data_IF_475280020923
#
_entry.id   IF_475280020923
#
_cell.length_a   1.000
_cell.length_b   1.000
_cell.length_c   1.000
_cell.angle_alpha   90.00
_cell.angle_beta   90.00
_cell.angle_gamma   90.00
#
_symmetry.space_group_name_H-M   'P 1'
#
loop_
_entity.id
_entity.type
_entity.pdbx_description
1 polymer ?
#
# COMPACT_ATOMS: atom_id res chain seq x y z
N UNK A 1 -5.27 1.63 7.80
CA UNK A 1 -4.32 1.28 8.17
C UNK A 1 -3.30 1.77 7.63
N UNK A 2 -1.96 1.93 8.11
CA UNK A 2 -0.70 2.50 7.81
C UNK A 2 0.01 1.86 7.67
N UNK A 3 0.89 1.59 6.99
CA UNK A 3 2.34 1.43 6.63
C UNK A 3 3.62 2.37 5.89
N UNK A 4 3.47 3.24 6.68
CA UNK A 4 4.64 4.30 5.45
C UNK A 4 5.82 4.19 6.61
N UNK A 5 6.51 4.64 5.30
CA UNK A 5 7.96 4.84 5.82
C UNK A 5 7.98 6.00 7.15
N UNK A 6 8.95 5.87 7.48
CA UNK A 6 9.72 6.81 8.38
C UNK A 6 9.92 8.29 7.91
N UNK A 7 10.17 9.64 8.16
CA UNK A 7 11.06 10.76 7.39
C UNK A 7 11.98 10.70 7.98
N UNK A 8 13.21 10.83 6.96
CA UNK A 8 14.97 10.38 7.72
C UNK A 8 14.91 12.45 7.76
N UNK A 9 14.64 12.68 9.48
CA UNK A 9 15.07 14.16 10.06
C UNK A 9 16.15 13.64 10.73
N UNK A 10 17.33 14.63 9.80
CA UNK A 10 18.26 15.19 10.97
C UNK A 10 19.78 15.93 9.67
N UNK A 11 20.73 16.40 10.41
CA UNK A 11 21.94 17.27 9.40
C UNK A 11 22.43 16.44 8.65
N UNK A 12 22.53 15.91 7.55
CA UNK A 12 23.48 15.22 6.80
C UNK A 12 22.33 14.90 5.26
N UNK A 13 22.82 12.95 5.05
CA UNK A 13 22.50 12.68 4.06
C UNK A 13 21.48 11.85 4.39
N UNK A 14 20.21 11.50 4.70
CA UNK A 14 19.26 11.12 5.28
C UNK A 14 18.39 11.18 4.19
N UNK A 15 18.28 10.07 4.02
CA UNK A 15 16.92 9.15 3.38
C UNK A 15 15.65 9.07 3.87
N UNK A 16 14.70 9.20 3.24
CA UNK A 16 13.32 8.93 3.44
C UNK A 16 13.29 7.14 4.01
N UNK A 17 12.23 6.63 4.57
CA UNK A 17 12.12 5.49 4.76
C UNK A 17 11.04 4.86 3.50
N UNK A 18 11.48 3.56 3.18
CA UNK A 18 10.20 3.18 2.12
C UNK A 18 9.01 2.49 3.06
N UNK A 19 8.19 2.76 2.54
CA UNK A 19 6.59 2.27 2.21
C UNK A 19 6.70 0.67 2.85
N UNK A 20 5.70 0.40 3.58
CA UNK A 20 6.04 -1.11 4.18
C UNK A 20 4.81 -1.66 3.01
N UNK A 21 4.72 -3.28 3.37
CA UNK A 21 3.59 -3.56 3.06
C UNK A 21 2.03 -3.74 3.41
N UNK A 22 0.89 -3.51 3.11
CA UNK A 22 -0.16 -3.98 4.08
C UNK A 22 -0.51 -5.44 2.61
N UNK A 23 -0.52 -6.37 3.06
CA UNK A 23 -1.63 -7.40 2.71
C UNK A 23 -2.43 -7.86 3.83
N UNK A 24 -3.71 -7.52 2.64
CA UNK A 24 -5.58 -8.24 3.38
C UNK A 24 -6.01 -9.48 2.75
N UNK A 25 -6.34 -10.37 3.44
CA UNK A 25 -6.50 -11.61 2.87
C UNK A 25 -8.12 -12.01 3.89
N UNK A 26 -9.08 -12.06 3.12
CA UNK A 26 -10.32 -12.32 3.59
C UNK A 26 -11.51 -12.68 3.28
N UNK A 27 -12.17 -13.77 3.87
CA UNK A 27 -13.84 -14.38 3.03
C UNK A 27 -14.48 -12.96 2.28
N UNK A 28 -15.06 -12.40 3.75
CA UNK A 28 -15.75 -10.55 3.40
C UNK A 28 -15.23 -9.57 3.46
N UNK A 29 -14.96 -8.90 2.61
CA UNK A 29 -14.30 -7.48 2.75
C UNK A 29 -15.46 -6.30 2.89
N UNK A 30 -14.96 -5.49 4.14
CA UNK A 30 -16.51 -4.45 4.21
C UNK A 30 -16.06 -3.31 4.39
N UNK A 31 -15.25 -2.81 2.85
CA UNK A 31 -15.35 -1.45 3.32
C UNK A 31 -16.21 0.20 3.21
N UNK A 32 -15.75 1.19 3.77
CA UNK A 32 -16.18 2.34 3.38
C UNK A 32 -15.40 3.19 2.34
N UNK A 33 -16.32 4.33 2.08
CA UNK A 33 -15.76 5.23 1.37
C UNK A 33 -14.53 6.37 2.04
N UNK A 34 -14.93 6.40 3.38
CA UNK A 34 -14.00 6.92 4.34
C UNK A 34 -12.27 5.80 4.34
N UNK A 35 -12.65 4.32 4.35
CA UNK A 35 -11.74 3.57 4.37
C UNK A 35 -10.33 3.98 3.58
N UNK A 36 -8.95 3.66 3.99
CA UNK A 36 -7.48 4.45 4.05
C UNK A 36 -6.81 2.93 3.86
N UNK A 37 -6.14 2.58 3.01
CA UNK A 37 -5.15 1.83 2.91
C UNK A 37 -4.01 2.94 2.08
N UNK A 38 -2.97 3.06 3.38
CA UNK A 38 -2.11 3.69 3.45
C UNK A 38 -0.28 2.96 3.25
N UNK A 39 0.43 3.09 2.43
CA UNK A 39 2.00 2.59 2.53
C UNK A 39 2.72 3.30 1.56
N UNK A 40 3.15 4.98 2.06
CA UNK A 40 3.26 6.15 1.18
C UNK A 40 4.69 5.61 1.69
N UNK A 41 5.92 6.26 1.09
CA UNK A 41 7.20 6.86 1.66
C UNK A 41 7.49 7.36 2.35
N UNK A 42 8.41 8.09 3.22
CA UNK A 42 8.87 8.70 4.21
C UNK A 42 9.68 9.87 3.00
N UNK A 43 9.26 10.96 3.82
CA UNK A 43 10.05 11.91 3.01
C UNK A 43 11.68 12.21 3.36
N UNK A 44 12.36 12.53 2.88
CA UNK A 44 13.69 12.51 3.64
C UNK A 44 14.56 14.29 3.04
N UNK A 45 15.61 14.11 4.14
CA UNK A 45 16.28 15.69 3.92
C UNK A 45 17.18 15.58 2.58
N UNK A 46 17.12 14.42 1.91
CA UNK A 46 17.94 14.53 0.28
C UNK A 46 16.78 13.46 -0.40
N UNK A 47 16.84 12.38 -0.58
CA UNK A 47 15.94 11.75 -1.10
C UNK A 47 14.81 11.42 -0.47
N UNK A 48 13.78 11.26 -1.13
CA UNK A 48 12.10 10.46 -0.49
C UNK A 48 12.25 8.70 -0.76
N UNK A 49 11.87 8.27 0.72
CA UNK A 49 11.64 6.52 0.06
C UNK A 49 10.64 6.41 -0.70
N UNK A 50 10.97 5.11 -1.12
CA UNK A 50 10.20 4.17 -2.09
C UNK A 50 8.84 4.23 -1.65
N UNK A 51 7.58 4.06 -2.55
CA UNK A 51 6.26 3.74 -2.76
C UNK A 51 6.42 1.93 -1.35
N UNK A 52 4.91 2.05 -0.90
CA UNK A 52 4.91 0.55 -0.44
C UNK A 52 4.12 -0.18 -1.16
N UNK A 53 3.56 -1.32 -0.81
CA UNK A 53 2.56 -2.39 -1.35
C UNK A 53 1.50 -2.67 -1.12
N UNK A 54 0.11 -2.66 -1.75
CA UNK A 54 -1.46 -2.66 -1.24
C UNK A 54 -1.36 -3.78 -2.29
N UNK A 55 -1.69 -4.95 -1.12
CA UNK A 55 -2.46 -6.21 -1.88
C UNK A 55 -3.77 -7.01 -1.29
N UNK A 56 -5.03 -6.40 -1.64
CA UNK A 56 -6.34 -7.15 -0.93
C UNK A 56 -6.66 -7.91 -1.65
N UNK A 57 -6.63 -9.31 -1.44
CA UNK A 57 -7.40 -10.72 -2.07
C UNK A 57 -8.65 -11.16 -0.70
N UNK A 58 -10.15 -11.07 -1.76
CA UNK A 58 -11.47 -11.18 -1.26
C UNK A 58 -11.92 -12.29 -2.21
N UNK A 59 -12.68 -13.14 -1.15
CA UNK A 59 -13.93 -13.82 -1.85
C UNK A 59 -15.38 -12.75 -2.19
N UNK A 60 -15.59 -12.49 -1.40
CA UNK A 60 -16.64 -11.39 -1.24
C UNK A 60 -16.46 -9.83 -1.20
N UNK A 61 -16.70 -9.06 -1.71
CA UNK A 61 -16.72 -7.77 -1.65
C UNK A 61 -17.85 -6.91 -0.79
N UNK A 62 -18.34 -5.86 0.22
CA UNK A 62 -19.68 -5.99 0.90
C UNK A 62 -19.24 -4.45 1.02
N UNK A 63 -18.15 -3.29 0.06
CA UNK A 63 -18.03 -2.44 0.49
C UNK A 63 -18.95 -1.65 -0.01
N UNK A 64 -19.26 -0.58 1.08
CA UNK A 64 -20.48 0.45 0.52
C UNK A 64 -19.75 1.51 -0.77
N UNK A 65 -18.83 1.65 -0.84
CA UNK A 65 -17.75 2.26 -2.33
C UNK A 65 -16.33 2.09 -2.34
N UNK A 66 -15.51 2.47 -3.06
CA UNK A 66 -14.22 2.49 -3.06
C UNK A 66 -13.48 2.66 -1.96
N UNK A 67 -12.45 2.02 -1.45
CA UNK A 67 -11.47 2.58 -0.46
C UNK A 67 -10.77 3.18 -1.09
N UNK A 68 -9.92 4.06 -0.23
CA UNK A 68 -8.74 4.95 -0.80
C UNK A 68 -7.47 4.01 -0.63
N UNK A 69 -6.72 4.36 -1.77
CA UNK A 69 -5.10 3.65 -1.76
C UNK A 69 -3.97 4.26 -1.82
N UNK A 70 -3.42 4.45 -0.83
CA UNK A 70 -1.92 5.68 -1.47
C UNK A 70 -0.79 4.62 -0.92
N UNK A 71 0.11 4.61 -2.34
CA UNK A 71 1.40 4.30 -2.56
C UNK A 71 2.67 4.84 -2.60
N UNK A 72 2.29 6.32 -2.62
CA UNK A 72 3.17 7.47 -2.82
C UNK A 72 4.58 7.01 -2.37
N UNK A 73 5.42 7.91 -3.53
CA UNK A 73 6.65 7.66 -3.18
C UNK A 73 6.62 9.02 -2.22
N UNK A 74 7.01 8.73 -1.17
CA UNK A 74 8.34 9.99 -0.18
C UNK A 74 9.11 11.12 -1.10
N UNK A 75 9.33 12.33 -1.13
CA UNK A 75 10.40 13.34 -1.35
C UNK A 75 11.25 13.64 -1.06
N UNK A 76 11.91 14.34 -1.61
CA UNK A 76 13.35 14.79 -1.18
C UNK A 76 14.01 16.31 -1.92
N UNK A 77 14.57 16.48 -1.48
CA UNK A 77 15.06 18.25 -2.26
C UNK A 77 16.12 17.56 -3.58
N UNK A 78 16.63 16.39 -4.08
CA UNK A 78 17.77 15.65 -4.43
C UNK A 78 16.65 14.55 -5.76
N UNK A 79 15.84 14.06 -4.68
CA UNK A 79 15.10 13.11 -5.92
C UNK A 79 14.10 12.57 -4.64
N UNK A 80 12.69 12.23 -5.71
CA UNK A 80 11.55 11.49 -4.80
C UNK A 80 12.08 9.93 -5.30
N UNK A 81 11.57 9.10 -4.20
CA UNK A 81 11.67 7.68 -4.80
C UNK A 81 10.47 7.34 -5.96
N UNK A 82 10.71 5.99 -6.12
CA UNK A 82 9.39 5.50 -6.84
C UNK A 82 7.88 5.02 -5.97
N UNK A 83 7.26 5.27 -6.54
CA UNK A 83 5.78 4.97 -6.16
C UNK A 83 5.29 3.22 -6.49
N UNK A 84 4.71 2.96 -5.45
CA UNK A 84 4.09 1.41 -4.91
C UNK A 84 3.37 1.19 -5.84
N UNK A 85 2.86 -0.08 -5.23
CA UNK A 85 1.82 -0.68 -6.32
C UNK A 85 0.48 -1.28 -5.28
N UNK A 86 -0.57 -1.11 -6.12
CA UNK A 86 -1.94 -1.69 -5.14
C UNK A 86 -2.62 -2.98 -6.52
N UNK A 87 -2.93 -3.75 -5.60
CA UNK A 87 -3.43 -5.26 -6.15
C UNK A 87 -4.48 -5.52 -5.14
N UNK A 88 -5.85 -5.48 -6.01
CA UNK A 88 -6.77 -6.05 -5.67
C UNK A 88 -7.40 -7.62 -6.45
N UNK A 89 -7.33 -8.54 -5.66
CA UNK A 89 -7.39 -9.61 -6.55
C UNK A 89 -8.97 -9.81 -5.37
N UNK A 90 -9.81 -10.73 -6.57
CA UNK A 90 -10.82 -11.82 -6.04
C UNK A 90 -9.99 -13.22 -6.28
N UNK A 91 -10.45 -13.65 -5.14
CA UNK A 91 -9.95 -15.15 -4.10
C UNK A 91 -11.80 -16.24 -4.72
N UNK A 92 -11.52 -17.09 -5.16
CA UNK A 92 -12.45 -18.00 -5.65
C UNK A 92 -13.34 -18.52 -4.66
N UNK A 93 -14.34 -18.85 -4.92
CA UNK A 93 -15.33 -18.95 -3.61
C UNK A 93 -15.35 -20.61 -3.37
N UNK A 94 -15.79 -20.77 -1.82
CA UNK A 94 -15.58 -22.30 -1.27
C UNK A 94 -16.02 -23.26 -2.39
N UNK A 95 -15.31 -24.08 -2.49
CA UNK A 95 -15.63 -25.34 -3.58
C UNK A 95 -15.19 -24.95 -4.74
N UNK A 96 -14.30 -24.14 -5.64
CA UNK A 96 -13.75 -23.87 -6.54
C UNK A 96 -12.81 -25.05 -6.63
N UNK A 97 -12.58 -25.60 -7.92
CA UNK A 97 -11.68 -26.34 -8.62
C UNK A 97 -10.85 -25.18 -9.34
N UNK A 98 -9.81 -25.06 -9.22
CA UNK A 98 -8.85 -24.37 -10.02
C UNK A 98 -7.70 -25.24 -10.44
N UNK A 99 -7.52 -26.21 -11.84
CA UNK A 99 -6.94 -26.82 -12.34
C UNK A 99 -5.88 -26.23 -13.50
N UNK A 100 -4.71 -26.29 -13.58
CA UNK A 100 -3.90 -25.84 -14.53
C UNK A 100 -3.63 -26.62 -15.34
N UNK A 101 -3.49 -26.46 -16.84
CA UNK A 101 -2.46 -27.27 -18.16
C UNK A 101 -1.56 -27.52 -18.15
#
# INVERSE_FOLDING_TARGET
MSANGTSGSGSGYYGGGSGGGIYLTCRTFIGNTNGLLRANGGAGNRYGGGGGRIAVWRMYDNSAGAVSNYVNAGTGPSGTGAVGTVVWRWLPAPGTIVSFR
#
